data_IF_516163608428
#
_entry.id   IF_516163608428
#
_cell.length_a   1.000
_cell.length_b   1.000
_cell.length_c   1.000
_cell.angle_alpha   90.00
_cell.angle_beta   90.00
_cell.angle_gamma   90.00
#
_symmetry.space_group_name_H-M   'P 1'
#
loop_
_entity.id
_entity.type
_entity.pdbx_description
1 polymer ?
#
# COMPACT_ATOMS: atom_id res chain seq x y z
N UNK A 1 19.30 -5.88 18.71
CA UNK A 1 18.87 -7.00 19.78
C UNK A 1 17.13 -6.43 19.75
N UNK A 2 16.51 -4.84 19.90
CA UNK A 2 15.73 -4.53 19.22
C UNK A 2 15.00 -5.03 17.94
N UNK A 3 15.99 -5.18 17.05
CA UNK A 3 15.07 -5.83 15.02
C UNK A 3 14.40 -6.78 15.32
N UNK A 4 15.53 -7.63 16.66
CA UNK A 4 15.03 -9.60 16.46
C UNK A 4 13.38 -9.54 17.62
N UNK A 5 13.13 -8.81 17.95
CA UNK A 5 12.29 -9.01 19.07
C UNK A 5 10.51 -8.50 17.94
N UNK A 6 10.69 -7.50 16.89
CA UNK A 6 9.85 -7.51 16.18
C UNK A 6 9.28 -8.44 14.98
N UNK A 7 10.14 -9.29 14.62
CA UNK A 7 9.93 -10.20 13.50
C UNK A 7 9.60 -11.46 13.99
N UNK A 8 9.77 -11.24 15.53
CA UNK A 8 8.76 -12.57 16.79
C UNK A 8 7.15 -12.72 16.81
N UNK A 9 6.66 -10.68 16.69
CA UNK A 9 5.44 -10.96 16.76
C UNK A 9 5.00 -10.56 15.35
N UNK A 10 5.58 -10.70 14.46
CA UNK A 10 4.86 -10.48 12.49
C UNK A 10 4.81 -12.06 12.11
N UNK A 11 3.64 -12.42 12.57
CA UNK A 11 3.25 -13.84 12.08
C UNK A 11 2.31 -13.76 10.78
N UNK A 12 2.28 -14.13 10.09
CA UNK A 12 1.61 -14.42 8.85
C UNK A 12 0.10 -13.83 8.56
N UNK A 13 -0.75 -13.53 9.75
CA UNK A 13 -2.07 -12.65 9.99
C UNK A 13 -1.80 -11.31 10.95
N UNK A 14 -0.80 -11.43 10.99
CA UNK A 14 -0.40 -9.76 11.62
C UNK A 14 0.80 -9.01 11.74
N UNK A 15 1.13 -7.87 11.95
CA UNK A 15 2.64 -6.92 11.59
C UNK A 15 2.07 -5.59 12.37
N UNK A 16 3.19 -5.79 13.08
CA UNK A 16 3.39 -4.28 14.10
C UNK A 16 3.70 -3.55 13.42
N UNK A 17 3.21 -2.15 13.61
CA UNK A 17 3.19 -1.13 12.93
C UNK A 17 3.29 0.27 14.21
N UNK A 18 4.51 0.04 14.42
CA UNK A 18 5.54 1.02 15.42
C UNK A 18 4.99 -0.08 16.91
N UNK A 19 4.34 0.56 17.56
CA UNK A 19 3.51 -0.44 19.04
C UNK A 19 2.50 -0.93 18.89
N UNK A 20 1.67 -0.68 17.82
CA UNK A 20 0.37 -0.97 17.52
C UNK A 20 0.30 -2.31 16.81
N UNK A 21 -0.41 -3.65 16.78
CA UNK A 21 -0.74 -4.95 16.39
C UNK A 21 -1.79 -4.57 15.07
N UNK A 22 -1.52 -4.50 14.08
CA UNK A 22 -2.51 -4.41 12.88
C UNK A 22 -2.51 -6.34 12.55
N UNK A 23 -3.74 -6.58 12.39
CA UNK A 23 -4.05 -8.03 11.61
C UNK A 23 -4.34 -7.55 10.29
N UNK A 24 -4.08 -8.55 9.56
CA UNK A 24 -4.23 -8.69 7.82
C UNK A 24 -5.31 -9.64 7.92
N UNK A 25 -6.31 -8.36 7.16
CA UNK A 25 -7.68 -8.79 7.22
C UNK A 25 -7.79 -9.06 5.45
N UNK A 26 -9.21 -9.65 5.52
CA UNK A 26 -9.50 -9.94 3.79
C UNK A 26 -10.24 -8.42 3.23
N UNK A 27 -9.54 -8.04 2.23
CA UNK A 27 -10.30 -6.62 1.33
C UNK A 27 -11.71 -7.45 0.87
N UNK A 28 -12.45 -7.20 1.88
CA UNK A 28 -13.91 -7.14 1.05
C UNK A 28 -14.17 -6.12 0.16
N UNK A 29 -15.81 -5.82 -0.47
CA UNK A 29 -16.09 -5.21 -1.05
C UNK A 29 -16.39 -3.51 -0.67
N UNK A 30 -16.62 -3.23 0.25
CA UNK A 30 -16.44 -2.49 1.03
C UNK A 30 -15.15 -1.72 1.21
N UNK A 31 -14.57 -2.44 1.83
CA UNK A 31 -13.05 -1.70 1.87
C UNK A 31 -12.44 -1.81 0.58
N UNK A 32 -12.69 -2.50 -0.61
CA UNK A 32 -11.96 -2.03 -1.53
C UNK A 32 -12.75 -1.06 -2.13
N UNK A 33 -13.80 -0.51 -2.10
CA UNK A 33 -15.34 0.77 -2.21
C UNK A 33 -14.23 1.91 -1.68
N UNK A 34 -13.42 1.72 -0.01
CA UNK A 34 -12.89 2.29 0.88
C UNK A 34 -11.39 3.03 0.01
N UNK A 35 -10.75 1.59 -0.05
CA UNK A 35 -9.34 2.01 -0.88
C UNK A 35 -9.21 3.04 -2.06
N UNK A 36 -10.31 2.88 -2.93
CA UNK A 36 -10.50 3.41 -4.20
C UNK A 36 -10.77 4.96 -4.14
N UNK A 37 -11.31 5.37 -2.99
CA UNK A 37 -12.27 6.29 -2.58
C UNK A 37 -10.93 7.05 -2.47
N UNK A 38 -9.83 6.21 -1.31
CA UNK A 38 -8.64 7.00 -0.27
C UNK A 38 -7.49 6.97 -1.73
N UNK A 39 -7.56 6.23 -2.71
CA UNK A 39 -6.52 6.46 -4.13
C UNK A 39 -7.16 7.48 -4.89
N UNK A 40 -7.10 8.42 -4.99
CA UNK A 40 -7.75 9.59 -5.68
C UNK A 40 -6.14 10.10 -7.07
N UNK A 41 -4.85 9.28 -6.31
CA UNK A 41 -3.78 10.09 -6.95
C UNK A 41 -2.96 9.34 -7.28
N UNK A 42 -2.71 7.79 -6.65
CA UNK A 42 -2.18 7.05 -7.40
C UNK A 42 -2.01 7.06 -9.09
N UNK A 43 -3.14 6.31 -9.73
CA UNK A 43 -3.00 6.53 -11.53
C UNK A 43 -2.47 8.39 -12.06
N UNK A 44 -3.06 9.21 -11.21
CA UNK A 44 -2.20 10.34 -12.00
C UNK A 44 -0.65 10.50 -11.83
N UNK A 45 -0.40 9.95 -10.70
CA UNK A 45 1.51 9.82 -10.51
C UNK A 45 1.88 8.95 -11.30
N UNK A 46 1.25 7.87 -11.50
CA UNK A 46 1.90 7.00 -12.45
C UNK A 46 2.24 7.32 -13.87
N UNK A 47 0.90 8.21 -14.13
CA UNK A 47 0.88 8.55 -15.49
C UNK A 47 2.11 9.68 -15.68
N UNK A 48 2.27 10.68 -14.58
CA UNK A 48 2.77 11.81 -14.75
C UNK A 48 4.26 11.74 -14.49
N UNK A 49 4.40 10.57 -13.81
CA UNK A 49 6.16 9.64 -13.78
C UNK A 49 6.43 9.56 -15.19
N UNK A 50 5.79 8.60 -15.76
CA UNK A 50 5.55 7.75 -17.46
C UNK A 50 5.85 8.92 -18.07
N UNK A 51 5.15 9.88 -18.34
CA UNK A 51 5.44 11.29 -19.23
C UNK A 51 6.72 12.10 -19.21
N UNK A 52 7.22 11.95 -17.72
CA UNK A 52 8.04 13.22 -17.31
C UNK A 52 9.25 13.03 -18.08
N UNK A 53 9.62 14.57 -18.87
CA UNK A 53 11.08 14.59 -19.49
C UNK A 53 12.22 14.75 -18.20
N UNK A 54 13.28 13.80 -19.05
CA UNK A 54 14.83 13.14 -18.52
C UNK A 54 15.11 13.87 -17.29
N UNK A 55 15.13 15.51 -17.74
CA UNK A 55 15.78 16.32 -17.09
C UNK A 55 14.63 17.04 -15.66
N UNK A 56 13.57 16.79 -15.89
CA UNK A 56 12.47 16.76 -14.77
C UNK A 56 12.47 15.25 -13.72
N UNK A 57 13.01 14.23 -14.05
CA UNK A 57 12.34 13.12 -13.67
C UNK A 57 12.70 12.94 -12.05
N UNK A 58 13.96 13.46 -12.04
CA UNK A 58 14.57 13.37 -10.21
C UNK A 58 13.43 14.22 -9.62
N UNK A 59 13.31 15.43 -9.87
CA UNK A 59 12.34 16.22 -9.11
C UNK A 59 10.79 15.54 -9.15
N UNK A 60 10.47 15.21 -9.88
CA UNK A 60 9.10 14.30 -9.42
C UNK A 60 9.20 13.30 -8.93
N UNK A 61 10.22 12.46 -9.45
CA UNK A 61 9.91 11.21 -8.65
C UNK A 61 10.42 11.65 -7.02
N UNK A 62 11.21 12.64 -6.63
CA UNK A 62 11.00 13.20 -5.19
C UNK A 62 9.31 13.22 -4.61
N UNK A 63 8.80 14.29 -5.14
CA UNK A 63 7.22 14.43 -5.18
C UNK A 63 6.67 13.11 -5.46
N UNK A 64 6.76 12.20 -6.18
CA UNK A 64 5.93 10.74 -7.05
C UNK A 64 6.36 10.46 -5.20
N UNK A 65 7.43 10.14 -4.18
CA UNK A 65 7.82 10.07 -3.47
C UNK A 65 7.24 10.08 -2.44
N UNK A 66 6.99 11.79 -2.44
CA UNK A 66 6.18 12.12 -1.31
C UNK A 66 4.91 11.64 -1.12
N UNK A 67 4.33 12.16 -2.48
CA UNK A 67 2.95 11.59 -2.47
C UNK A 67 2.51 9.54 -2.57
N UNK A 68 3.65 9.44 -3.42
CA UNK A 68 2.96 7.85 -2.55
C UNK A 68 3.54 7.23 -1.15
N UNK A 69 4.11 8.18 -0.55
CA UNK A 69 4.40 7.58 1.36
C UNK A 69 3.02 8.29 1.69
N UNK A 70 1.93 9.21 1.46
CA UNK A 70 0.80 9.62 1.99
C UNK A 70 -0.22 8.55 1.61
N UNK A 71 0.10 8.20 0.05
CA UNK A 71 -0.97 6.99 -0.33
C UNK A 71 -0.68 6.00 0.42
N UNK A 72 1.00 5.57 0.40
CA UNK A 72 0.75 4.11 1.14
C UNK A 72 0.60 4.01 2.81
N UNK A 73 0.54 5.69 3.65
CA UNK A 73 -0.20 6.38 4.99
C UNK A 73 -1.95 5.35 4.55
N UNK A 74 -2.06 6.37 3.73
CA UNK A 74 -3.89 6.33 3.81
C UNK A 74 -3.89 4.66 3.44
N UNK A 75 -3.77 3.99 2.56
CA UNK A 75 -3.71 2.60 2.12
C UNK A 75 -3.54 1.82 3.55
N UNK A 76 -2.57 2.01 4.36
CA UNK A 76 -2.48 1.03 5.22
C UNK A 76 -3.01 1.61 6.38
N UNK A 77 -3.89 2.92 6.79
CA UNK A 77 -4.67 3.48 7.98
C UNK A 77 -5.73 2.53 7.31
N UNK A 78 -6.60 2.53 6.53
CA UNK A 78 -7.68 1.69 5.80
C UNK A 78 -7.56 0.56 5.91
N UNK A 79 -6.67 -0.33 5.34
CA UNK A 79 -6.39 -1.72 5.94
C UNK A 79 -6.59 -1.86 6.90
N UNK A 80 -5.54 -1.13 7.92
CA UNK A 80 -5.11 -1.46 9.43
C UNK A 80 -6.07 -1.26 10.41
N UNK A 81 -7.05 -0.07 9.91
CA UNK A 81 -7.58 0.73 11.28
C UNK A 81 -6.93 1.56 12.19
N UNK A 82 -5.69 1.64 11.53
CA UNK A 82 -5.01 2.28 12.67
C UNK A 82 -4.84 3.84 11.85
N UNK A 83 -5.00 4.69 12.53
CA UNK A 83 -5.02 6.17 12.70
C UNK A 83 -3.81 6.86 11.40
N UNK A 84 -4.19 7.47 10.54
CA UNK A 84 -2.71 7.52 9.81
C UNK A 84 -1.64 8.52 10.09
N UNK A 85 -2.48 9.58 11.24
CA UNK A 85 -1.24 9.86 11.94
C UNK A 85 -0.43 9.51 12.90
N UNK A 86 -0.60 8.30 13.73
CA UNK A 86 0.01 7.76 14.44
C UNK A 86 0.67 6.89 13.49
N UNK A 87 0.41 6.18 12.52
CA UNK A 87 1.33 5.85 10.87
C UNK A 87 2.65 6.67 10.71
N UNK A 88 2.08 7.81 10.47
CA UNK A 88 3.56 8.67 10.12
C UNK A 88 4.69 8.99 11.00
N UNK A 89 4.18 9.10 12.11
CA UNK A 89 4.72 9.22 13.43
C UNK A 89 5.78 8.04 14.23
N UNK A 90 5.05 6.82 13.85
CA UNK A 90 5.43 5.59 14.54
C UNK A 90 5.57 4.47 14.28
N UNK A 91 5.48 4.35 12.63
CA UNK A 91 5.61 3.09 11.84
C UNK A 91 6.55 2.67 11.01
N UNK A 92 7.46 1.95 11.22
CA UNK A 92 8.64 2.10 10.19
C UNK A 92 7.99 1.62 8.97
N UNK A 93 8.98 2.33 7.61
CA UNK A 93 8.46 2.04 5.83
C UNK A 93 8.73 0.63 6.03
N UNK A 94 9.59 -0.02 6.48
CA UNK A 94 9.37 -1.72 5.97
C UNK A 94 8.11 -2.29 7.05
N UNK A 95 7.64 -1.64 7.56
CA UNK A 95 6.58 -2.66 8.52
C UNK A 95 5.55 -2.07 7.49
N UNK A 96 5.30 -0.89 7.08
CA UNK A 96 4.23 -0.67 6.15
C UNK A 96 4.32 -1.16 5.49
N UNK A 97 5.87 -1.71 4.78
CA UNK A 97 5.26 -2.39 3.26
C UNK A 97 5.10 -3.91 3.51
N UNK A 98 5.76 -4.08 4.86
CA UNK A 98 5.51 -5.97 5.32
C UNK A 98 4.18 -6.12 5.32
N UNK A 99 3.48 -5.07 6.03
CA UNK A 99 1.80 -5.05 6.05
C UNK A 99 1.15 -4.99 4.72
N UNK A 100 1.37 -4.19 3.94
CA UNK A 100 0.84 -4.23 2.61
C UNK A 100 0.99 -5.60 1.42
N UNK A 101 2.06 -6.15 2.08
CA UNK A 101 2.83 -7.37 1.07
C UNK A 101 2.23 -8.67 1.71
N UNK A 102 1.62 -8.74 3.21
CA UNK A 102 0.92 -9.94 3.84
C UNK A 102 -0.55 -9.51 3.14
N UNK A 103 -0.88 -8.07 3.25
CA UNK A 103 -2.18 -8.25 2.84
C UNK A 103 -2.15 -8.60 1.44
N UNK A 104 -1.90 -8.33 0.44
CA UNK A 104 -2.05 -8.65 -0.86
C UNK A 104 -1.81 -10.04 -0.99
N UNK A 105 -0.39 -10.48 -0.58
CA UNK A 105 -0.65 -11.93 -0.37
C UNK A 105 -1.89 -12.79 0.37
N UNK A 106 -2.91 -12.36 1.15
CA UNK A 106 -3.69 -13.28 1.45
C UNK A 106 -5.11 -12.86 1.06
N UNK A 107 -5.18 -11.99 0.01
CA UNK A 107 -6.24 -11.52 -0.87
C UNK A 107 -5.92 -11.63 -2.43
N UNK A 108 -5.13 -12.75 -2.48
CA UNK A 108 -4.68 -13.01 -3.83
C UNK A 108 -5.32 -12.14 -4.85
N UNK A 109 -4.64 -10.72 -4.74
CA UNK A 109 -4.73 -9.44 -5.92
C UNK A 109 -4.06 -10.25 -7.05
N UNK A 110 -3.16 -10.88 -7.33
CA UNK A 110 -2.37 -11.22 -8.69
C UNK A 110 -3.40 -12.18 -9.15
N UNK A 111 -3.83 -12.94 -8.85
CA UNK A 111 -5.16 -13.92 -9.59
C UNK A 111 -6.43 -12.90 -9.55
N UNK A 112 -6.95 -11.83 -9.00
CA UNK A 112 -7.94 -11.11 -9.04
C UNK A 112 -7.78 -10.36 -10.58
N UNK A 113 -6.60 -9.55 -10.84
CA UNK A 113 -6.04 -9.10 -11.56
C UNK A 113 -5.79 -9.59 -12.55
N UNK A 114 -5.51 -10.77 -12.64
CA UNK A 114 -5.23 -11.95 -14.10
C UNK A 114 -6.68 -12.39 -14.57
N UNK A 115 -7.72 -12.74 -13.60
CA UNK A 115 -8.78 -12.83 -13.96
C UNK A 115 -9.94 -11.27 -14.66
N UNK A 116 -9.57 -10.26 -14.08
CA UNK A 116 -10.20 -9.15 -14.75
C UNK A 116 -10.04 -8.80 -15.58
N UNK A 117 -8.10 -9.07 -15.93
CA UNK A 117 -7.91 -8.68 -17.19
C UNK A 117 -8.29 -9.51 -18.43
N UNK A 118 -8.34 -11.03 -18.03
CA UNK A 118 -8.72 -11.75 -18.79
C UNK A 118 -10.40 -12.00 -19.27
N UNK A 119 -10.80 -10.97 -18.68
CA UNK A 119 -12.20 -10.86 -19.15
C UNK A 119 -12.73 -9.34 -20.07
N UNK A 120 -11.21 -8.74 -19.94
CA UNK A 120 -11.38 -7.53 -21.08
C UNK A 120 -11.43 -7.83 -22.63
N UNK A 121 -11.66 -7.55 -23.48
CA UNK A 121 -11.69 -7.63 -25.19
C UNK A 121 -9.92 -7.39 -24.99
N UNK A 122 -9.56 -8.06 -25.75
CA UNK A 122 -8.20 -8.19 -26.21
C UNK A 122 -8.03 -7.29 -27.76
N UNK A 123 -7.47 -6.14 -27.49
CA UNK A 123 -7.24 -5.78 -28.68
C UNK A 123 -6.62 -5.97 -29.83
N UNK A 124 -7.61 -6.09 -30.61
CA UNK A 124 -7.47 -6.78 -32.05
C UNK A 124 -5.55 -5.74 -32.91
#
# INVERSE_FOLDING_TARGET
>A
MMESIKDYFNTPDSVLLGSKRAKVKKVTPEVFLELMKTIETLPGLILRVAVTPKEHMMETAIIAGEIAMDDLLAITSVLSGIDQDYLRKEAGLSELVDYLTKTYKKNDFFTMIKNVKSLLPKQQ
#
